data_IF_973146278669
#
_entry.id   IF_973146278669
#
_cell.length_a   1.000
_cell.length_b   1.000
_cell.length_c   1.000
_cell.angle_alpha   90.00
_cell.angle_beta   90.00
_cell.angle_gamma   90.00
#
_symmetry.space_group_name_H-M   'P 1'
#
loop_
_entity.id
_entity.type
_entity.pdbx_description
1 polymer ?
#
# COMPACT_ATOMS: atom_id res chain seq x y z
N UNK A 1 -16.86 -29.28 -0.26
CA UNK A 1 -15.27 -29.69 -0.59
C UNK A 1 -14.90 -28.36 0.09
N UNK A 2 -14.24 -28.86 1.33
CA UNK A 2 -13.16 -27.97 1.94
C UNK A 2 -12.01 -28.04 1.31
N UNK A 3 -11.34 -27.10 0.46
CA UNK A 3 -10.25 -27.06 -0.08
C UNK A 3 -8.96 -26.99 0.74
N UNK A 4 -8.53 -28.07 1.47
CA UNK A 4 -7.70 -27.95 2.27
C UNK A 4 -6.08 -26.79 1.96
N UNK A 5 -5.93 -25.62 2.21
CA UNK A 5 -4.95 -24.67 1.98
C UNK A 5 -3.54 -25.19 1.87
N UNK A 6 -3.32 -26.23 3.06
CA UNK A 6 -1.91 -27.02 3.28
C UNK A 6 -1.77 -27.59 1.79
N UNK A 7 -2.83 -28.27 1.39
CA UNK A 7 -2.88 -29.51 0.18
C UNK A 7 -2.60 -28.44 -1.28
N UNK A 8 -2.85 -27.17 -0.99
CA UNK A 8 -2.59 -26.03 -2.40
C UNK A 8 -1.23 -25.69 -1.90
N UNK A 9 -0.93 -25.13 -0.92
CA UNK A 9 0.60 -24.49 -0.81
C UNK A 9 1.13 -25.66 -1.41
N UNK A 10 1.16 -27.17 -0.44
CA UNK A 10 1.89 -28.23 -1.10
C UNK A 10 1.93 -28.52 -2.33
N UNK A 11 1.01 -28.38 -3.68
CA UNK A 11 0.96 -28.99 -4.79
C UNK A 11 2.02 -27.18 -5.22
N UNK A 12 1.13 -26.30 -4.90
CA UNK A 12 2.44 -24.96 -5.54
C UNK A 12 3.80 -25.27 -5.57
N UNK A 13 4.33 -25.56 -3.93
CA UNK A 13 5.68 -26.03 -3.83
C UNK A 13 6.37 -26.89 -5.11
N UNK A 14 5.63 -27.96 -5.35
CA UNK A 14 6.03 -29.04 -6.42
C UNK A 14 6.01 -28.48 -7.66
N UNK A 15 5.09 -27.32 -7.89
CA UNK A 15 5.86 -26.48 -9.26
C UNK A 15 7.22 -26.03 -9.39
N UNK A 16 7.42 -26.24 -10.76
CA UNK A 16 9.18 -26.21 -11.33
C UNK A 16 8.75 -24.31 -10.94
N UNK A 17 10.13 -23.83 -10.80
CA UNK A 17 10.35 -22.47 -10.92
C UNK A 17 10.21 -22.25 -12.31
N UNK A 18 9.67 -20.73 -12.25
CA UNK A 18 9.52 -20.44 -14.08
C UNK A 18 11.42 -20.59 -14.29
N UNK A 19 11.03 -20.49 -15.99
CA UNK A 19 12.25 -20.06 -16.40
C UNK A 19 12.95 -18.41 -16.63
N UNK A 20 11.97 -17.63 -16.35
CA UNK A 20 11.58 -15.72 -15.86
C UNK A 20 12.33 -15.83 -14.99
N UNK A 21 12.40 -16.74 -13.99
CA UNK A 21 12.79 -16.57 -12.44
C UNK A 21 14.57 -16.41 -12.39
N UNK A 22 14.82 -17.38 -13.73
CA UNK A 22 16.48 -17.68 -13.43
C UNK A 22 17.45 -16.19 -13.58
N UNK A 23 18.05 -15.83 -12.75
CA UNK A 23 19.17 -14.80 -12.54
C UNK A 23 18.02 -13.76 -12.44
N UNK A 24 16.68 -13.33 -11.42
CA UNK A 24 15.54 -12.58 -11.72
C UNK A 24 16.24 -11.68 -10.87
N UNK A 25 17.38 -12.49 -9.42
CA UNK A 25 17.81 -11.45 -8.63
C UNK A 25 19.16 -10.67 -9.21
N UNK A 26 19.96 -11.20 -10.15
CA UNK A 26 20.61 -10.07 -11.07
C UNK A 26 20.04 -8.80 -11.64
N UNK A 27 19.18 -9.27 -12.08
CA UNK A 27 18.17 -8.74 -12.92
C UNK A 27 17.47 -7.13 -12.27
N UNK A 28 17.44 -8.01 -10.77
CA UNK A 28 16.30 -6.44 -9.83
C UNK A 28 17.91 -5.64 -9.09
N UNK A 29 19.07 -6.63 -9.02
CA UNK A 29 19.68 -5.94 -8.53
C UNK A 29 20.87 -4.72 -9.12
N UNK A 30 20.66 -4.67 -10.82
CA UNK A 30 21.23 -4.64 -11.78
C UNK A 30 20.47 -2.93 -12.11
N UNK A 31 19.18 -3.43 -12.02
CA UNK A 31 17.86 -2.06 -11.86
C UNK A 31 17.93 -1.07 -10.90
N UNK A 32 18.01 -1.66 -9.71
CA UNK A 32 18.74 -0.69 -9.01
C UNK A 32 19.39 0.15 -9.04
N UNK A 33 20.88 -0.62 -8.95
CA UNK A 33 22.44 0.14 -9.72
C UNK A 33 21.84 1.53 -10.60
N UNK A 34 20.49 0.63 -11.94
CA UNK A 34 20.69 1.46 -13.01
C UNK A 34 19.95 2.44 -12.65
N UNK A 35 19.12 2.44 -11.86
CA UNK A 35 18.00 3.54 -11.09
C UNK A 35 18.71 4.66 -11.09
N UNK A 36 18.48 6.03 -11.85
CA UNK A 36 19.43 7.14 -11.41
C UNK A 36 18.85 7.68 -10.57
N UNK A 37 19.84 7.66 -9.27
CA UNK A 37 19.99 8.96 -8.40
C UNK A 37 19.90 10.14 -8.78
N UNK A 38 18.20 10.50 -8.77
CA UNK A 38 18.57 11.92 -8.95
C UNK A 38 19.22 12.43 -8.12
N UNK A 39 20.58 13.01 -8.77
CA UNK A 39 21.43 13.80 -8.11
C UNK A 39 20.72 14.95 -8.40
N UNK A 40 19.99 15.58 -7.29
CA UNK A 40 19.51 16.88 -7.05
C UNK A 40 20.66 17.62 -6.32
N UNK A 41 20.99 18.66 -6.94
CA UNK A 41 22.27 19.70 -6.94
C UNK A 41 22.22 19.59 -5.47
N UNK A 42 23.34 19.77 -4.59
CA UNK A 42 22.88 20.12 -2.80
C UNK A 42 22.40 21.20 -2.72
N UNK A 43 21.92 22.61 -3.59
CA UNK A 43 21.32 23.60 -3.70
C UNK A 43 19.29 23.38 -3.77
N UNK A 44 19.48 22.27 -4.62
CA UNK A 44 17.58 21.92 -5.33
C UNK A 44 17.44 21.48 -3.96
N UNK A 45 18.50 20.23 -3.30
CA UNK A 45 17.74 19.50 -2.02
C UNK A 45 17.92 20.51 -0.50
N UNK A 46 18.44 21.59 -0.97
CA UNK A 46 18.34 22.76 0.52
C UNK A 46 17.29 23.61 0.14
N UNK A 47 16.99 23.70 -0.92
CA UNK A 47 15.54 24.46 -1.38
C UNK A 47 14.13 23.58 -1.30
N UNK A 48 14.34 22.55 -1.26
CA UNK A 48 13.15 21.30 -1.29
C UNK A 48 12.66 21.24 -0.09
N UNK A 49 14.12 20.64 0.79
CA UNK A 49 13.69 20.92 2.24
C UNK A 49 13.16 22.34 2.93
N UNK A 50 13.97 23.58 2.75
CA UNK A 50 13.61 24.82 3.63
C UNK A 50 12.25 24.87 3.18
N UNK A 51 11.70 24.60 1.76
CA UNK A 51 9.84 24.72 1.15
C UNK A 51 9.51 23.75 2.02
N UNK A 52 9.85 22.52 2.20
CA UNK A 52 8.88 21.44 3.13
C UNK A 52 8.77 22.02 4.68
N UNK A 53 9.76 22.28 5.57
CA UNK A 53 10.04 23.13 6.74
C UNK A 53 8.88 23.94 6.60
N UNK A 54 8.75 25.11 5.79
CA UNK A 54 8.06 26.40 6.01
C UNK A 54 6.35 26.04 5.63
N UNK A 55 5.92 24.89 4.47
CA UNK A 55 5.04 24.44 4.41
C UNK A 55 4.35 23.30 5.91
N UNK A 56 4.94 22.90 6.76
CA UNK A 56 4.83 22.17 7.74
C UNK A 56 4.44 23.07 8.74
N UNK A 57 5.65 24.18 9.33
CA UNK A 57 5.23 25.05 10.03
C UNK A 57 3.96 25.95 9.39
N UNK A 58 4.12 26.22 8.36
CA UNK A 58 2.74 27.25 8.44
C UNK A 58 1.22 26.31 8.03
N UNK A 59 0.99 25.54 7.82
CA UNK A 59 0.08 24.22 8.05
C UNK A 59 -0.41 24.15 9.45
N UNK A 60 0.54 24.20 10.21
CA UNK A 60 0.55 24.25 11.52
C UNK A 60 -0.26 25.39 12.64
N UNK A 61 -0.12 26.44 11.80
CA UNK A 61 -0.49 28.05 12.08
C UNK A 61 -1.40 28.84 11.45
N UNK A 62 -1.84 28.03 10.41
CA UNK A 62 -3.53 28.14 9.54
C UNK A 62 -4.42 27.08 9.78
N UNK A 63 -5.30 26.58 11.25
CA UNK A 63 -6.03 25.64 11.56
C UNK A 63 -6.76 25.41 9.99
N UNK A 64 -6.38 24.24 9.16
CA UNK A 64 -7.29 24.18 7.69
C UNK A 64 -8.54 23.98 8.48
N UNK A 65 -9.33 24.84 7.82
CA UNK A 65 -10.93 24.77 7.76
C UNK A 65 -11.58 23.63 8.15
N UNK A 66 -12.18 23.49 9.14
CA UNK A 66 -12.83 21.84 9.46
C UNK A 66 -12.85 21.06 8.50
N UNK A 67 -11.95 20.08 8.12
CA UNK A 67 -11.57 19.53 7.24
C UNK A 67 -13.47 18.37 7.15
N UNK A 68 -14.07 18.82 6.14
CA UNK A 68 -15.24 18.58 5.72
C UNK A 68 -15.41 16.93 5.77
N UNK A 69 -15.30 16.15 6.37
CA UNK A 69 -14.96 14.72 5.95
C UNK A 69 -16.18 14.34 4.98
N UNK A 70 -15.90 14.28 3.45
CA UNK A 70 -16.92 13.56 2.76
C UNK A 70 -17.93 12.62 3.28
N UNK A 71 -19.39 12.61 3.35
CA UNK A 71 -20.07 11.86 3.87
C UNK A 71 -20.03 9.84 3.52
N UNK A 72 -19.27 9.48 4.68
CA UNK A 72 -19.44 7.96 4.20
C UNK A 72 -19.05 7.45 2.75
N UNK A 73 -17.73 7.54 2.59
CA UNK A 73 -16.92 7.00 1.82
C UNK A 73 -17.14 5.35 1.99
N UNK A 74 -17.83 4.83 2.05
CA UNK A 74 -18.46 3.50 2.04
C UNK A 74 -17.53 2.46 0.60
N UNK A 75 -16.11 2.43 1.23
CA UNK A 75 -15.29 1.78 -0.24
C UNK A 75 -15.89 0.59 -0.40
N UNK A 76 -16.27 -0.32 0.26
CA UNK A 76 -16.82 -1.58 0.05
C UNK A 76 -17.71 -2.02 0.13
N UNK A 77 -18.59 -0.68 -0.44
CA UNK A 77 -20.48 -0.84 -0.06
C UNK A 77 -21.10 -0.68 0.63
N UNK A 78 -22.19 -0.71 0.46
CA UNK A 78 -23.08 -0.54 2.14
C UNK A 78 -23.27 -1.60 2.83
N UNK A 79 -23.16 -1.85 3.64
CA UNK A 79 -23.21 -2.69 4.69
C UNK A 79 -24.19 -3.57 3.92
N UNK A 80 -24.32 -5.00 3.70
CA UNK A 80 -25.22 -5.88 3.24
C UNK A 80 -26.14 -6.13 4.59
N UNK A 81 -27.47 -6.34 4.22
CA UNK A 81 -27.89 -6.81 5.59
C UNK A 81 -27.96 -8.12 5.82
N UNK A 82 -26.56 -8.58 5.41
CA UNK A 82 -26.41 -10.29 5.79
C UNK A 82 -25.27 -10.11 6.54
N UNK A 83 -24.75 -9.33 6.82
CA UNK A 83 -23.00 -8.90 7.27
C UNK A 83 -23.63 -10.02 9.05
N UNK A 84 -21.78 -11.22 8.70
CA UNK A 84 -22.15 -11.59 9.51
C UNK A 84 -22.38 -12.08 11.10
N UNK A 85 -22.03 -10.65 11.60
CA UNK A 85 -22.91 -10.12 13.28
C UNK A 85 -24.37 -9.79 13.07
N UNK A 86 -24.83 -9.94 12.29
CA UNK A 86 -26.47 -9.80 12.51
C UNK A 86 -27.14 -11.22 12.40
N UNK A 87 -26.58 -12.46 12.28
CA UNK A 87 -26.58 -14.31 12.75
C UNK A 87 -26.69 -14.20 13.99
N UNK A 88 -25.36 -13.82 14.54
CA UNK A 88 -25.57 -13.07 16.28
C UNK A 88 -26.37 -13.09 17.16
N UNK A 89 -26.98 -11.33 16.57
CA UNK A 89 -28.18 -11.12 16.61
C UNK A 89 -29.19 -11.48 17.37
N UNK A 90 -29.59 -12.15 15.77
CA UNK A 90 -31.29 -13.12 15.82
C UNK A 90 -31.40 -14.20 16.45
N UNK A 91 -30.12 -15.00 17.23
CA UNK A 91 -30.49 -16.15 18.04
C UNK A 91 -31.08 -15.37 19.24
N UNK A 92 -32.23 -15.41 19.63
CA UNK A 92 -33.43 -15.10 20.69
C UNK A 92 -34.76 -15.80 20.53
#
# INVERSE_FOLDING_TARGET
MNTNIDDTLAALRRQPSHSGLVGLEDRVLRAIEDQPTATFGAGTTLTAVSLALALGVFSNIFPSTKANAAPNLAPFGTPGALAPSTLLGEAR
#
